data_IF_137788852855
#
_entry.id   IF_137788852855
#
_cell.length_a   1.000
_cell.length_b   1.000
_cell.length_c   1.000
_cell.angle_alpha   90.00
_cell.angle_beta   90.00
_cell.angle_gamma   90.00
#
_symmetry.space_group_name_H-M   'P 1'
#
loop_
_entity.id
_entity.type
_entity.pdbx_description
1 polymer ?
#
# COMPACT_ATOMS: atom_id res chain seq x y z
N UNK A 1 -32.04 -49.06 30.08
CA UNK A 1 -30.55 -47.81 29.05
C UNK A 1 -30.98 -46.30 30.50
N UNK A 2 -30.20 -45.93 30.93
CA UNK A 2 -29.67 -44.60 31.02
C UNK A 2 -28.18 -44.33 30.63
N UNK A 3 -27.93 -42.76 30.27
CA UNK A 3 -26.76 -42.28 29.72
C UNK A 3 -26.71 -40.96 30.22
N UNK A 4 -25.85 -40.54 30.74
CA UNK A 4 -25.85 -38.66 30.92
C UNK A 4 -24.33 -38.55 29.79
N UNK A 5 -24.20 -37.79 28.72
CA UNK A 5 -23.18 -37.12 28.17
C UNK A 5 -23.31 -35.94 29.12
N UNK A 6 -21.41 -35.69 29.70
CA UNK A 6 -21.21 -33.96 29.66
C UNK A 6 -21.23 -33.21 28.61
N UNK A 7 -21.38 -31.93 29.23
CA UNK A 7 -22.19 -31.01 28.21
C UNK A 7 -21.04 -30.56 27.46
N UNK A 8 -20.20 -30.70 26.89
CA UNK A 8 -18.93 -30.20 26.26
C UNK A 8 -17.49 -30.90 25.32
N UNK A 9 -18.26 -31.84 24.89
CA UNK A 9 -17.72 -33.01 24.26
C UNK A 9 -17.10 -33.15 22.66
N UNK A 10 -16.43 -32.50 21.89
CA UNK A 10 -16.10 -33.35 20.55
C UNK A 10 -14.68 -34.16 20.46
N UNK A 11 -14.41 -34.79 20.52
CA UNK A 11 -14.03 -36.25 20.46
C UNK A 11 -13.62 -36.73 18.85
N UNK A 12 -13.11 -37.89 18.28
CA UNK A 12 -12.23 -38.97 17.66
C UNK A 12 -12.76 -40.78 17.32
N UNK A 13 -12.64 -41.36 16.28
CA UNK A 13 -13.96 -42.78 15.79
C UNK A 13 -14.26 -43.63 16.82
N UNK A 14 -14.92 -44.00 17.36
CA UNK A 14 -15.09 -45.59 17.72
C UNK A 14 -16.47 -45.93 17.24
N UNK A 15 -16.33 -47.61 17.30
CA UNK A 15 -17.77 -48.41 17.02
C UNK A 15 -17.82 -49.31 17.92
N UNK A 16 -19.32 -49.61 17.84
CA UNK A 16 -19.90 -50.46 19.06
C UNK A 16 -21.18 -51.12 18.53
N UNK A 17 -21.35 -52.50 19.10
CA UNK A 17 -21.79 -53.88 18.94
C UNK A 17 -22.47 -54.33 19.88
N UNK A 18 -23.99 -54.32 19.99
CA UNK A 18 -24.16 -55.37 21.29
C UNK A 18 -25.16 -56.26 20.60
N UNK A 19 -25.22 -57.51 21.40
CA UNK A 19 -25.41 -58.69 21.62
C UNK A 19 -26.16 -59.80 22.63
N UNK A 20 -26.83 -60.54 22.54
CA UNK A 20 -27.69 -61.54 23.53
C UNK A 20 -27.62 -62.96 22.97
N UNK A 21 -27.25 -63.96 23.84
CA UNK A 21 -28.07 -65.11 23.05
C UNK A 21 -29.13 -65.60 24.00
N UNK A 22 -29.92 -66.15 23.82
CA UNK A 22 -30.79 -67.11 24.77
C UNK A 22 -31.15 -68.22 24.45
N UNK A 23 -30.63 -69.41 24.28
CA UNK A 23 -31.31 -70.74 24.54
C UNK A 23 -31.90 -70.68 26.09
N UNK A 24 -33.31 -71.16 25.84
CA UNK A 24 -33.83 -71.57 27.46
C UNK A 24 -33.55 -72.69 28.06
N UNK A 25 -32.95 -72.59 28.95
CA UNK A 25 -32.37 -73.32 29.75
C UNK A 25 -32.44 -75.34 29.52
N UNK A 26 -31.73 -75.56 28.81
CA UNK A 26 -31.53 -76.73 28.50
C UNK A 26 -30.81 -77.18 29.87
N UNK A 27 -30.75 -77.65 30.78
CA UNK A 27 -29.96 -78.49 32.31
C UNK A 27 -30.16 -77.24 33.30
N UNK A 28 -31.05 -77.05 34.46
CA UNK A 28 -30.61 -76.10 36.05
C UNK A 28 -30.25 -74.82 35.84
N UNK A 29 -30.92 -73.68 34.77
CA UNK A 29 -31.38 -72.59 35.81
C UNK A 29 -29.82 -71.78 35.68
N UNK A 30 -28.79 -72.02 35.02
CA UNK A 30 -27.82 -70.86 34.88
C UNK A 30 -27.21 -70.74 33.53
N UNK A 31 -27.78 -69.19 33.02
CA UNK A 31 -27.38 -68.74 31.43
C UNK A 31 -25.65 -69.02 31.49
N UNK A 32 -25.06 -69.67 30.29
CA UNK A 32 -24.08 -69.99 29.97
C UNK A 32 -23.77 -68.97 28.95
N UNK A 33 -22.70 -68.90 28.72
CA UNK A 33 -22.06 -67.19 27.79
C UNK A 33 -20.79 -67.88 26.68
N UNK A 34 -20.54 -68.41 26.07
CA UNK A 34 -19.19 -67.85 25.38
C UNK A 34 -19.42 -67.65 23.61
N UNK A 35 -18.93 -66.76 22.64
CA UNK A 35 -18.28 -65.46 23.08
C UNK A 35 -18.66 -64.52 21.94
N UNK A 36 -18.59 -62.74 22.05
CA UNK A 36 -18.70 -62.22 20.85
C UNK A 36 -17.50 -61.82 20.78
N UNK A 37 -16.54 -61.64 20.11
CA UNK A 37 -15.31 -61.13 20.20
C UNK A 37 -15.30 -59.62 19.47
N UNK A 38 -14.50 -58.55 20.12
CA UNK A 38 -14.40 -57.16 20.31
C UNK A 38 -13.48 -56.77 19.04
N UNK A 39 -13.46 -55.45 18.38
CA UNK A 39 -12.76 -54.32 18.30
C UNK A 39 -12.89 -53.22 18.65
N UNK A 40 -12.69 -52.57 19.43
CA UNK A 40 -12.96 -51.31 20.43
C UNK A 40 -11.41 -50.67 20.36
N UNK A 41 -10.82 -49.52 20.19
CA UNK A 41 -9.97 -48.62 20.91
C UNK A 41 -9.91 -47.02 20.27
N UNK A 42 -9.22 -46.20 20.82
CA UNK A 42 -8.45 -45.98 22.10
C UNK A 42 -8.94 -44.83 22.99
N UNK A 43 -8.88 -44.62 24.21
CA UNK A 43 -8.64 -43.85 24.84
C UNK A 43 -7.57 -44.60 25.68
N UNK A 44 -6.16 -43.54 26.08
CA UNK A 44 -5.29 -43.80 25.99
C UNK A 44 -4.19 -44.75 27.47
N UNK A 45 -5.15 -45.07 28.48
CA UNK A 45 -4.96 -45.96 29.69
C UNK A 45 -6.23 -46.85 30.25
N UNK A 46 -5.81 -47.95 30.57
CA UNK A 46 -6.99 -48.57 30.86
C UNK A 46 -7.99 -48.31 32.15
N UNK A 47 -9.24 -48.84 32.46
CA UNK A 47 -9.42 -50.67 31.99
C UNK A 47 -10.02 -50.10 30.39
N UNK A 48 -10.26 -51.32 29.38
CA UNK A 48 -11.17 -51.65 28.80
C UNK A 48 -12.54 -51.49 28.94
N UNK A 49 -13.31 -51.57 27.94
CA UNK A 49 -14.44 -51.54 28.04
C UNK A 49 -15.04 -52.92 28.04
N UNK A 50 -15.46 -53.39 28.74
CA UNK A 50 -16.61 -54.94 28.89
C UNK A 50 -18.03 -54.48 29.17
N UNK A 51 -19.02 -55.09 28.51
CA UNK A 51 -20.12 -54.94 28.81
C UNK A 51 -20.56 -56.00 30.03
N UNK A 52 -20.97 -55.05 31.50
CA UNK A 52 -21.42 -55.40 32.46
C UNK A 52 -22.88 -55.65 32.48
N UNK A 53 -23.04 -57.16 32.70
CA UNK A 53 -24.54 -57.76 32.57
C UNK A 53 -24.98 -58.11 33.89
N UNK A 54 -25.99 -57.55 34.60
CA UNK A 54 -26.83 -57.30 35.23
C UNK A 54 -27.85 -58.31 34.99
N UNK A 55 -28.51 -58.97 35.42
CA UNK A 55 -29.39 -60.29 35.73
C UNK A 55 -30.98 -60.05 36.21
N UNK A 56 -31.42 -58.87 35.86
CA UNK A 56 -33.10 -59.01 35.95
C UNK A 56 -33.81 -58.83 34.77
N UNK A 57 -35.10 -59.11 34.30
CA UNK A 57 -36.10 -58.92 33.06
C UNK A 57 -35.90 -57.56 32.30
N UNK A 58 -35.28 -56.84 32.78
CA UNK A 58 -35.21 -55.77 31.56
C UNK A 58 -33.66 -55.27 32.19
N UNK A 59 -32.47 -55.60 30.65
CA UNK A 59 -31.30 -55.44 30.64
C UNK A 59 -30.82 -53.92 30.64
N UNK A 60 -29.73 -53.82 31.19
CA UNK A 60 -29.37 -52.08 30.63
C UNK A 60 -27.95 -51.93 30.24
N UNK A 61 -27.46 -51.28 29.16
CA UNK A 61 -26.25 -51.50 28.33
C UNK A 61 -25.94 -50.32 28.54
N UNK A 62 -24.39 -49.85 29.10
CA UNK A 62 -24.03 -48.61 29.39
C UNK A 62 -22.68 -48.42 28.42
N UNK A 63 -22.33 -47.47 27.26
CA UNK A 63 -21.18 -47.38 26.77
C UNK A 63 -20.97 -45.42 27.27
N UNK A 64 -19.68 -45.43 27.75
CA UNK A 64 -19.18 -43.89 28.15
C UNK A 64 -18.06 -43.75 26.92
N UNK A 65 -18.54 -42.54 26.06
CA UNK A 65 -17.27 -41.96 25.47
C UNK A 65 -16.45 -41.21 26.21
N UNK A 66 -15.03 -41.26 25.66
CA UNK A 66 -14.34 -39.74 25.96
C UNK A 66 -13.76 -39.40 24.64
N UNK A 67 -13.69 -39.92 23.79
CA UNK A 67 -13.36 -39.02 22.81
C UNK A 67 -13.92 -39.53 21.09
N UNK A 68 -14.76 -39.08 20.17
CA UNK A 68 -15.82 -39.15 19.12
C UNK A 68 -16.27 -38.11 17.88
N UNK A 69 -15.30 -37.64 16.87
CA UNK A 69 -15.50 -36.22 15.92
C UNK A 69 -16.82 -35.81 16.01
N UNK A 70 -16.98 -34.51 15.65
CA UNK A 70 -18.53 -33.98 15.31
C UNK A 70 -18.55 -35.01 14.09
N UNK A 71 -20.18 -34.84 14.23
CA UNK A 71 -20.69 -36.12 13.45
C UNK A 71 -22.23 -36.63 13.98
N UNK A 72 -23.17 -37.14 12.88
CA UNK A 72 -23.77 -38.08 13.40
C UNK A 72 -23.63 -39.46 14.17
N UNK A 73 -23.52 -40.07 15.04
CA UNK A 73 -23.16 -41.40 15.19
C UNK A 73 -24.68 -41.99 15.38
N UNK A 74 -24.89 -43.69 15.32
CA UNK A 74 -25.34 -44.40 15.24
C UNK A 74 -25.01 -45.63 15.92
N UNK A 75 -25.92 -46.21 17.22
CA UNK A 75 -25.72 -47.37 18.33
C UNK A 75 -26.57 -48.36 17.80
N UNK A 76 -26.48 -49.36 16.93
CA UNK A 76 -27.13 -50.39 17.08
C UNK A 76 -27.69 -51.37 18.29
N UNK A 77 -28.22 -52.22 18.57
CA UNK A 77 -28.45 -53.13 19.53
C UNK A 77 -29.17 -54.07 19.13
N UNK A 78 -28.69 -55.57 19.35
CA UNK A 78 -29.49 -56.58 18.73
C UNK A 78 -29.62 -57.70 19.72
N UNK A 79 -31.19 -58.17 19.44
CA UNK A 79 -31.28 -59.68 20.86
C UNK A 79 -31.80 -60.19 19.94
N UNK A 80 -31.59 -61.73 20.33
CA UNK A 80 -32.08 -63.04 19.36
C UNK A 80 -32.48 -63.82 20.68
N UNK A 81 -33.98 -63.87 20.60
CA UNK A 81 -34.51 -65.16 21.64
C UNK A 81 -35.33 -66.20 20.79
N UNK A 82 -34.78 -67.60 21.13
CA UNK A 82 -35.60 -68.54 19.91
C UNK A 82 -35.38 -68.54 18.91
N UNK A 83 -34.72 -67.85 17.99
CA UNK A 83 -34.69 -67.52 16.65
C UNK A 83 -35.28 -66.69 15.87
N UNK A 84 -35.80 -65.54 16.94
CA UNK A 84 -36.35 -64.25 16.59
C UNK A 84 -35.64 -63.27 16.93
N UNK A 85 -34.67 -62.96 15.47
CA UNK A 85 -34.17 -61.27 16.33
C UNK A 85 -34.85 -59.91 16.09
N UNK A 86 -34.49 -59.27 17.14
CA UNK A 86 -35.27 -57.89 17.23
C UNK A 86 -33.75 -57.00 17.38
N UNK A 87 -34.12 -55.85 16.25
CA UNK A 87 -32.88 -54.55 16.70
C UNK A 87 -33.45 -53.69 16.93
N UNK A 88 -32.54 -52.71 17.56
CA UNK A 88 -32.78 -51.42 18.11
C UNK A 88 -31.33 -50.33 17.60
N UNK A 89 -32.15 -49.11 17.38
CA UNK A 89 -30.77 -48.36 17.00
C UNK A 89 -31.14 -46.59 17.35
N UNK A 90 -30.35 -46.52 18.04
CA UNK A 90 -30.01 -45.45 18.77
C UNK A 90 -28.93 -44.39 17.72
N UNK A 91 -29.51 -42.92 17.52
CA UNK A 91 -28.53 -42.57 16.72
C UNK A 91 -28.13 -40.80 17.58
N UNK A 92 -27.59 -40.31 17.70
CA UNK A 92 -27.01 -39.39 18.52
C UNK A 92 -25.98 -38.33 18.06
N UNK A 93 -25.98 -36.60 18.13
CA UNK A 93 -25.36 -36.07 17.21
C UNK A 93 -24.04 -35.62 17.60
N UNK A 94 -22.80 -35.43 18.26
CA UNK A 94 -21.92 -34.80 18.22
C UNK A 94 -21.73 -33.17 17.58
N UNK A 95 -21.99 -32.72 18.46
CA UNK A 95 -21.63 -30.86 18.38
C UNK A 95 -20.45 -30.64 18.50
N UNK A 96 -19.65 -29.62 17.13
CA UNK A 96 -18.35 -29.58 17.46
C UNK A 96 -18.15 -28.30 18.68
N UNK A 97 -17.26 -28.49 19.03
CA UNK A 97 -17.47 -27.18 20.59
C UNK A 97 -17.13 -25.85 19.43
N UNK A 98 -17.80 -24.77 19.72
CA UNK A 98 -18.10 -23.78 18.77
C UNK A 98 -16.31 -22.55 19.58
N UNK A 99 -15.92 -22.47 18.89
CA UNK A 99 -14.43 -21.88 18.98
C UNK A 99 -14.44 -20.32 18.31
N UNK A 100 -14.20 -19.27 18.94
CA UNK A 100 -14.22 -18.13 17.90
C UNK A 100 -12.96 -17.95 17.04
N UNK A 101 -13.16 -17.30 16.03
CA UNK A 101 -11.77 -17.10 15.15
C UNK A 101 -11.16 -16.32 15.68
N UNK A 102 -9.96 -16.63 14.75
CA UNK A 102 -8.51 -15.29 15.07
C UNK A 102 -8.68 -14.15 14.16
N UNK A 103 -8.65 -13.47 14.30
CA UNK A 103 -8.47 -12.06 13.66
C UNK A 103 -7.20 -12.28 13.67
N UNK A 104 -6.36 -11.74 12.21
CA UNK A 104 -5.21 -11.19 11.86
C UNK A 104 -5.30 -10.58 10.24
N UNK A 105 -4.66 -9.39 10.07
CA UNK A 105 -4.53 -8.78 8.67
C UNK A 105 -3.11 -8.13 8.19
N UNK A 106 -2.55 -8.36 7.49
CA UNK A 106 -1.55 -7.76 6.89
C UNK A 106 -1.99 -5.87 6.11
N UNK A 107 -1.21 -4.94 5.49
CA UNK A 107 -1.80 -4.09 5.24
C UNK A 107 -0.20 -3.34 3.98
N UNK A 108 -0.30 -3.23 3.15
CA UNK A 108 0.67 -2.48 2.23
C UNK A 108 -0.19 -1.38 1.68
N UNK A 109 0.70 0.12 0.90
CA UNK A 109 2.18 -0.35 1.33
C UNK A 109 2.80 0.06 2.66
N UNK A 110 3.67 -0.11 3.57
CA UNK A 110 3.95 -0.14 4.53
C UNK A 110 4.04 0.95 5.09
N UNK A 111 4.37 2.28 4.18
CA UNK A 111 4.54 3.61 4.35
C UNK A 111 3.15 3.97 3.90
N UNK A 112 2.01 4.75 4.56
CA UNK A 112 0.65 5.55 4.23
C UNK A 112 0.86 6.65 3.77
N UNK A 113 0.22 7.19 2.74
CA UNK A 113 0.42 9.07 2.33
C UNK A 113 -0.91 9.09 2.56
N UNK A 114 -1.63 10.87 2.39
CA UNK A 114 -2.69 11.32 2.50
C UNK A 114 -3.67 10.73 1.06
N UNK A 115 -4.83 10.70 0.94
CA UNK A 115 -5.06 10.45 0.04
C UNK A 115 -4.48 9.09 -1.33
N UNK A 116 -3.68 8.15 -0.65
CA UNK A 116 -2.85 7.64 -1.61
C UNK A 116 -3.80 5.76 -1.31
N UNK A 117 -4.09 4.93 -1.96
CA UNK A 117 -4.40 3.69 -1.86
C UNK A 117 -3.58 2.81 -0.74
N UNK A 118 -4.12 2.90 0.62
CA UNK A 118 -3.95 1.57 1.02
C UNK A 118 -4.68 0.37 0.83
N UNK A 119 -4.06 -0.88 0.75
CA UNK A 119 -4.35 -2.09 1.09
C UNK A 119 -4.80 -3.40 2.09
N UNK A 120 -5.65 -3.55 2.49
CA UNK A 120 -5.70 -4.72 3.61
C UNK A 120 -6.33 -5.80 3.50
N UNK A 121 -5.40 -6.92 3.74
CA UNK A 121 -5.50 -7.90 3.74
C UNK A 121 -5.94 -9.05 5.10
N UNK A 122 -7.12 -9.68 4.77
CA UNK A 122 -7.42 -10.24 6.26
C UNK A 122 -7.64 -11.61 5.80
N UNK A 123 -6.64 -12.35 5.06
CA UNK A 123 -6.49 -13.62 5.07
C UNK A 123 -5.30 -14.25 5.80
N UNK A 124 -4.68 -13.70 6.65
CA UNK A 124 -4.03 -14.37 8.02
C UNK A 124 -5.38 -14.56 8.84
N UNK A 125 -6.63 -14.34 8.81
CA UNK A 125 -7.31 -14.38 9.82
C UNK A 125 -7.78 -16.23 9.43
N UNK A 126 -8.71 -16.79 10.96
CA UNK A 126 -8.71 -18.36 10.57
C UNK A 126 -10.11 -18.38 11.37
N UNK A 127 -11.08 -19.11 10.56
CA UNK A 127 -12.32 -19.62 11.40
C UNK A 127 -12.34 -20.30 12.51
N UNK A 128 -11.20 -21.00 12.88
CA UNK A 128 -11.33 -22.32 13.97
C UNK A 128 -12.68 -22.76 14.45
N UNK A 129 -12.27 -24.11 15.05
CA UNK A 129 -13.16 -24.96 14.91
C UNK A 129 -13.77 -26.03 13.50
N UNK A 130 -14.42 -26.47 13.42
CA UNK A 130 -14.88 -28.07 12.92
C UNK A 130 -16.10 -27.30 11.52
N UNK A 131 -15.50 -27.16 10.53
CA UNK A 131 -16.41 -26.98 8.90
C UNK A 131 -16.55 -25.49 9.44
N UNK A 132 -15.23 -24.90 10.02
CA UNK A 132 -16.24 -23.13 10.24
C UNK A 132 -15.43 -22.64 8.77
N UNK A 133 -15.67 -21.89 8.76
CA UNK A 133 -15.34 -20.25 7.67
C UNK A 133 -15.94 -18.84 8.04
N UNK A 134 -15.01 -18.28 7.70
CA UNK A 134 -15.00 -16.82 7.78
C UNK A 134 -16.54 -16.39 6.83
N UNK A 135 -17.49 -15.55 6.97
CA UNK A 135 -18.65 -15.17 6.38
C UNK A 135 -18.60 -13.71 6.29
N UNK A 136 -18.05 -12.86 7.26
CA UNK A 136 -17.97 -11.45 7.40
C UNK A 136 -16.53 -10.81 8.01
N UNK A 137 -16.68 -10.01 7.07
CA UNK A 137 -15.51 -9.02 7.43
C UNK A 137 -15.63 -7.22 7.90
N UNK A 138 -15.45 -7.18 9.31
CA UNK A 138 -15.88 -5.76 9.22
C UNK A 138 -14.79 -4.78 9.95
N UNK A 139 -14.53 -3.70 8.77
CA UNK A 139 -13.44 -2.68 8.55
C UNK A 139 -13.53 -1.50 9.52
N UNK A 140 -12.89 -0.84 10.65
CA UNK A 140 -13.22 0.13 11.14
C UNK A 140 -11.64 0.93 11.24
N UNK A 141 -11.75 2.19 9.63
CA UNK A 141 -10.42 2.55 9.90
C UNK A 141 -9.62 3.91 10.80
N UNK A 142 -10.98 3.90 11.86
CA UNK A 142 -10.31 5.00 12.97
C UNK A 142 -10.32 6.43 12.70
N UNK A 143 -10.84 6.71 11.05
CA UNK A 143 -11.00 7.95 10.50
C UNK A 143 -12.20 8.84 10.64
N UNK A 144 -13.07 7.83 11.43
CA UNK A 144 -14.43 8.34 11.39
C UNK A 144 -15.45 8.32 9.56
N UNK A 145 -14.60 7.62 9.02
CA UNK A 145 -15.41 6.94 7.46
C UNK A 145 -16.33 5.51 8.19
N UNK A 146 -17.60 5.43 7.63
CA UNK A 146 -18.84 4.56 7.62
C UNK A 146 -16.90 3.13 7.80
N UNK A 147 -17.72 2.08 8.19
CA UNK A 147 -17.43 0.45 8.49
C UNK A 147 -17.46 -0.21 7.00
N UNK A 148 -16.59 -0.59 6.64
CA UNK A 148 -16.79 -0.92 5.23
C UNK A 148 -16.42 -3.00 6.01
N UNK A 149 -18.21 -3.56 5.05
CA UNK A 149 -18.70 -4.56 5.74
C UNK A 149 -18.73 -5.16 4.57
N UNK A 150 -17.72 -6.40 4.29
CA UNK A 150 -18.00 -7.58 3.58
C UNK A 150 -18.69 -9.01 3.90
N UNK A 151 -19.63 -9.49 3.07
CA UNK A 151 -20.25 -10.65 3.50
C UNK A 151 -20.13 -11.56 2.55
N UNK A 152 -20.25 -12.53 2.65
CA UNK A 152 -20.22 -14.05 2.10
C UNK A 152 -20.86 -15.12 2.60
N UNK A 153 -21.03 -16.49 2.14
CA UNK A 153 -21.86 -17.35 2.63
C UNK A 153 -20.52 -19.21 2.78
N UNK A 154 -20.74 -19.59 3.57
CA UNK A 154 -19.72 -20.71 4.00
C UNK A 154 -19.64 -21.69 2.43
N UNK A 155 -20.24 -21.48 1.60
CA UNK A 155 -20.05 -21.86 0.07
C UNK A 155 -19.30 -21.11 -0.60
N UNK A 156 -19.52 -20.01 -0.20
CA UNK A 156 -18.88 -18.84 -1.22
C UNK A 156 -18.31 -17.42 0.03
N UNK A 157 -17.48 -17.62 0.32
CA UNK A 157 -16.70 -16.98 1.64
C UNK A 157 -15.91 -15.27 0.81
N UNK A 158 -16.13 -14.61 1.65
CA UNK A 158 -15.83 -13.28 1.15
C UNK A 158 -14.68 -12.98 0.64
N UNK A 159 -14.17 -12.41 -0.22
CA UNK A 159 -12.83 -11.57 -0.82
C UNK A 159 -12.43 -11.09 1.12
N UNK A 160 -11.01 -11.43 1.36
CA UNK A 160 -10.57 -10.69 2.26
C UNK A 160 -9.82 -9.46 2.57
N UNK A 161 -9.82 -8.92 1.27
CA UNK A 161 -8.80 -7.95 0.67
C UNK A 161 -10.00 -6.73 0.37
N UNK A 162 -9.48 -5.80 1.14
CA UNK A 162 -10.08 -4.25 0.94
C UNK A 162 -9.01 -3.12 0.71
N UNK A 163 -9.54 -2.07 0.13
CA UNK A 163 -9.02 -0.96 -0.19
C UNK A 163 -9.63 0.41 0.69
N UNK A 164 -8.39 1.24 1.20
CA UNK A 164 -9.37 2.30 1.61
C UNK A 164 -7.84 3.66 1.82
N UNK A 165 -8.24 4.79 1.93
CA UNK A 165 -7.61 5.99 1.52
C UNK A 165 -8.26 6.97 2.52
N UNK A 166 -6.91 7.24 3.69
CA UNK A 166 -7.15 8.45 4.72
C UNK A 166 -6.74 9.51 3.71
N UNK A 167 -7.78 10.85 4.13
CA UNK A 167 -7.89 12.31 3.86
C UNK A 167 -7.10 13.12 4.58
N UNK A 168 -6.45 12.54 5.97
CA UNK A 168 -5.57 13.30 6.59
C UNK A 168 -4.60 12.63 7.00
N UNK A 169 -3.35 13.78 7.44
CA UNK A 169 -2.21 13.17 8.16
C UNK A 169 -2.94 12.89 9.71
N UNK A 170 -2.25 11.33 10.75
CA UNK A 170 -2.24 11.30 11.01
C UNK A 170 -2.12 10.07 12.15
N UNK A 171 -1.88 9.51 13.35
CA UNK A 171 -2.07 8.08 13.96
C UNK A 171 -3.72 7.60 13.66
N UNK A 172 -3.99 6.47 13.39
CA UNK A 172 -5.12 5.69 13.06
C UNK A 172 -4.50 4.86 13.67
N UNK A 173 -5.81 3.75 14.29
CA UNK A 173 -6.08 2.29 14.84
C UNK A 173 -7.57 1.77 14.02
N UNK A 174 -6.37 0.62 12.79
CA UNK A 174 -7.43 0.47 11.84
C UNK A 174 -7.83 -1.17 12.80
N UNK A 175 -9.13 -1.15 12.75
CA UNK A 175 -9.55 -2.63 13.33
C UNK A 175 -10.75 -3.64 12.47
N UNK A 176 -10.20 -4.89 12.51
CA UNK A 176 -10.67 -5.36 11.83
C UNK A 176 -11.50 -6.69 13.02
N UNK A 177 -12.83 -6.72 12.94
CA UNK A 177 -13.62 -7.79 13.18
C UNK A 177 -13.70 -9.15 12.37
N UNK A 178 -13.70 -10.26 12.81
CA UNK A 178 -14.67 -11.08 11.50
C UNK A 178 -15.62 -11.88 11.83
N UNK A 179 -16.50 -12.03 11.38
CA UNK A 179 -17.50 -13.49 11.54
C UNK A 179 -17.51 -14.62 11.11
N UNK A 180 -17.58 -15.77 11.46
CA UNK A 180 -17.08 -16.80 10.94
C UNK A 180 -19.14 -17.75 10.85
N UNK A 181 -19.50 -18.61 10.36
CA UNK A 181 -20.80 -19.46 9.69
C UNK A 181 -21.77 -19.87 10.93
N UNK A 182 -20.76 -19.96 12.44
CA UNK A 182 -21.64 -19.48 13.48
C UNK A 182 -21.89 -18.79 14.46
N UNK A 183 -21.39 -17.46 13.84
CA UNK A 183 -21.38 -16.38 14.18
C UNK A 183 -21.17 -15.79 15.72
N UNK A 184 -19.85 -16.69 15.85
CA UNK A 184 -18.47 -16.34 16.60
C UNK A 184 -17.82 -14.95 16.18
N UNK A 185 -17.30 -14.43 16.78
CA UNK A 185 -16.46 -13.29 16.36
C UNK A 185 -15.33 -13.00 17.16
N UNK A 186 -14.09 -12.18 16.34
CA UNK A 186 -12.78 -12.23 16.74
C UNK A 186 -12.51 -10.19 16.18
N UNK A 187 -11.78 -10.04 17.08
CA UNK A 187 -11.18 -8.92 16.53
C UNK A 187 -9.61 -8.25 16.66
N UNK A 188 -8.83 -7.71 15.90
CA UNK A 188 -7.92 -7.10 15.89
C UNK A 188 -7.43 -5.94 15.64
N UNK A 189 -6.50 -5.03 16.20
CA UNK A 189 -6.41 -3.90 15.53
C UNK A 189 -4.72 -3.83 15.53
N UNK A 190 -4.55 -2.79 14.51
CA UNK A 190 -3.18 -2.12 13.98
C UNK A 190 -3.04 -0.93 14.18
N UNK A 191 -2.13 -0.07 14.73
CA UNK A 191 -1.92 1.35 14.55
C UNK A 191 -1.42 1.89 12.96
N UNK A 192 -1.71 2.81 12.10
CA UNK A 192 -0.99 3.12 11.17
C UNK A 192 -0.75 4.99 11.01
N UNK A 193 0.35 5.08 10.33
CA UNK A 193 0.81 6.32 10.65
C UNK A 193 0.33 6.90 8.94
N UNK A 194 -0.08 7.98 9.07
CA UNK A 194 -0.47 8.58 7.98
C UNK A 194 0.12 9.85 7.54
N UNK A 195 1.35 9.87 6.23
CA UNK A 195 2.38 10.84 6.24
C UNK A 195 1.28 12.04 5.48
N UNK A 196 1.63 13.49 5.84
CA UNK A 196 1.18 14.59 4.65
C UNK A 196 2.03 14.50 3.38
N UNK A 197 1.65 15.35 2.73
CA UNK A 197 2.12 15.32 0.90
C UNK A 197 2.91 16.69 1.50
N UNK A 198 4.00 16.73 0.41
CA UNK A 198 4.84 17.97 0.30
C UNK A 198 5.21 17.91 -1.17
N UNK A 199 4.35 19.22 -1.26
CA UNK A 199 5.06 19.74 -2.68
C UNK A 199 6.09 19.98 -3.11
N UNK A 200 6.71 19.76 -4.36
CA UNK A 200 8.03 19.93 -4.81
C UNK A 200 8.46 21.47 -4.58
N UNK A 201 10.17 21.44 -4.31
CA UNK A 201 10.25 22.92 -4.11
C UNK A 201 10.82 23.54 -5.29
N UNK A 202 10.23 24.70 -6.19
CA UNK A 202 10.90 25.42 -6.92
C UNK A 202 12.00 26.10 -6.74
N UNK A 203 13.48 25.87 -7.65
CA UNK A 203 14.09 27.08 -7.70
C UNK A 203 15.09 26.75 -8.79
N UNK A 204 15.84 28.17 -9.09
CA UNK A 204 16.46 28.02 -10.70
C UNK A 204 17.00 29.28 -10.48
N UNK A 205 18.58 29.47 -11.34
CA UNK A 205 19.38 30.50 -11.64
C UNK A 205 19.16 30.73 -13.42
N UNK A 206 19.63 31.49 -13.60
CA UNK A 206 20.48 32.01 -14.72
C UNK A 206 21.50 32.16 -15.56
N UNK A 207 21.94 32.30 -16.43
CA UNK A 207 23.28 32.77 -17.36
C UNK A 207 23.22 33.64 -18.83
N UNK A 208 23.68 34.89 -18.86
CA UNK A 208 24.59 35.67 -18.16
C UNK A 208 23.75 36.47 -16.83
N UNK A 209 24.33 36.42 -15.69
CA UNK A 209 23.60 37.20 -14.69
C UNK A 209 23.33 39.00 -15.03
N UNK A 210 24.10 39.29 -15.97
CA UNK A 210 23.89 40.60 -16.43
C UNK A 210 22.62 40.67 -18.15
N UNK A 211 21.97 40.41 -17.97
CA UNK A 211 20.80 40.24 -19.18
C UNK A 211 20.73 41.33 -20.08
N UNK A 212 20.90 40.98 -21.25
CA UNK A 212 20.75 42.46 -22.48
C UNK A 212 19.95 42.20 -23.42
N UNK A 213 19.22 42.65 -24.18
CA UNK A 213 18.06 42.78 -24.57
C UNK A 213 18.42 42.61 -26.27
N UNK A 214 17.68 41.37 -26.79
CA UNK A 214 18.26 40.46 -27.96
C UNK A 214 19.36 39.84 -27.82
N UNK A 215 19.62 39.43 -27.00
CA UNK A 215 20.59 38.72 -26.18
C UNK A 215 20.06 37.18 -25.71
N UNK A 216 20.69 35.84 -25.73
CA UNK A 216 19.77 35.12 -25.21
C UNK A 216 20.68 34.62 -23.56
N UNK A 217 19.13 34.64 -23.24
CA UNK A 217 19.32 34.20 -21.43
C UNK A 217 19.25 32.71 -21.17
N UNK A 218 19.72 32.06 -20.90
CA UNK A 218 19.73 30.48 -20.18
C UNK A 218 19.16 30.59 -18.90
N UNK A 219 18.01 29.73 -18.89
CA UNK A 219 17.54 29.67 -17.43
C UNK A 219 17.54 28.10 -16.80
N UNK A 220 18.01 28.00 -16.03
CA UNK A 220 18.02 26.44 -15.09
C UNK A 220 17.31 26.33 -14.01
N UNK A 221 16.53 25.10 -14.20
CA UNK A 221 15.82 25.02 -13.02
C UNK A 221 15.88 23.65 -12.09
N UNK A 222 17.72 23.08 -12.22
CA UNK A 222 18.13 22.30 -11.87
C UNK A 222 18.25 22.40 -9.98
N UNK A 223 17.84 23.10 -9.40
CA UNK A 223 18.20 23.73 -8.09
C UNK A 223 17.00 23.28 -7.69
N UNK A 224 15.79 23.25 -8.72
CA UNK A 224 14.54 22.79 -8.23
C UNK A 224 14.29 20.99 -7.27
N UNK A 225 13.62 20.78 -6.45
CA UNK A 225 13.97 19.59 -5.42
C UNK A 225 12.25 18.71 -5.45
N UNK A 226 12.32 16.99 -5.44
CA UNK A 226 10.79 16.74 -5.65
C UNK A 226 10.37 17.03 -3.89
N UNK A 227 8.72 17.00 -4.02
CA UNK A 227 8.46 16.64 -2.90
C UNK A 227 8.51 15.18 -2.26
N UNK A 228 7.74 15.05 -1.27
CA UNK A 228 7.14 14.34 -0.77
C UNK A 228 5.81 13.50 -0.46
N UNK A 229 5.38 12.06 -1.39
CA UNK A 229 4.16 11.73 -1.36
C UNK A 229 3.25 11.12 0.06
N UNK A 230 4.08 11.14 0.79
CA UNK A 230 3.98 9.98 2.22
C UNK A 230 4.33 8.70 1.35
N UNK A 231 4.80 8.02 0.21
CA UNK A 231 5.80 7.11 -0.07
C UNK A 231 7.00 7.09 -0.77
N UNK A 232 7.63 7.88 -1.40
CA UNK A 232 8.33 7.92 -2.54
C UNK A 232 8.63 9.74 -2.64
N UNK A 233 9.58 9.70 -3.27
CA UNK A 233 9.69 11.32 -3.88
C UNK A 233 9.61 11.01 -4.96
N UNK A 234 8.39 12.23 -5.61
CA UNK A 234 7.68 11.82 -6.80
C UNK A 234 8.93 13.16 -7.66
N UNK A 235 9.25 12.38 -8.84
CA UNK A 235 9.88 13.46 -9.40
C UNK A 235 9.22 14.15 -10.21
N UNK A 236 10.02 15.76 -10.52
CA UNK A 236 9.39 16.67 -11.35
C UNK A 236 9.38 16.19 -12.95
N UNK A 237 8.44 16.24 -13.29
CA UNK A 237 8.45 15.94 -14.80
C UNK A 237 7.65 17.25 -15.59
N UNK A 238 7.31 18.65 -15.15
CA UNK A 238 7.11 19.44 -15.90
C UNK A 238 7.80 20.77 -15.24
N UNK A 239 8.02 21.60 -16.18
CA UNK A 239 8.57 22.76 -15.90
C UNK A 239 7.74 23.92 -16.61
N UNK A 240 7.07 25.17 -16.13
CA UNK A 240 6.84 25.86 -16.52
C UNK A 240 7.20 27.34 -16.55
N UNK A 241 7.79 28.20 -17.51
CA UNK A 241 8.50 29.58 -17.44
C UNK A 241 7.47 30.08 -17.97
N UNK A 242 7.38 31.38 -16.91
CA UNK A 242 6.69 32.72 -17.62
C UNK A 242 7.68 33.71 -17.51
N UNK A 243 8.24 34.19 -18.14
CA UNK A 243 9.17 35.09 -18.58
C UNK A 243 9.40 36.19 -18.04
N UNK A 244 7.68 37.29 -17.94
CA UNK A 244 7.36 38.07 -17.22
C UNK A 244 7.56 39.51 -18.60
N UNK A 245 7.28 38.72 -19.78
CA UNK A 245 7.02 39.46 -21.20
C UNK A 245 5.54 38.99 -21.66
N UNK A 246 5.29 38.12 -21.44
CA UNK A 246 3.82 37.44 -21.86
C UNK A 246 4.36 36.23 -22.54
N UNK A 247 5.60 35.83 -22.77
CA UNK A 247 5.96 34.70 -23.19
C UNK A 247 5.82 33.64 -22.26
N UNK A 248 5.51 32.23 -22.15
CA UNK A 248 4.84 30.99 -21.28
C UNK A 248 5.38 30.11 -22.04
N UNK A 249 6.71 29.13 -21.57
CA UNK A 249 6.96 28.13 -22.02
C UNK A 249 7.17 26.71 -20.56
N UNK A 250 6.40 25.88 -21.50
CA UNK A 250 5.98 24.57 -20.74
C UNK A 250 7.57 23.57 -22.00
N UNK A 251 7.99 22.64 -20.55
CA UNK A 251 9.00 21.72 -21.27
C UNK A 251 9.09 20.48 -20.00
N UNK A 252 9.68 19.65 -20.48
CA UNK A 252 10.02 18.31 -19.37
C UNK A 252 11.76 18.68 -19.17
N UNK A 253 12.46 19.59 -19.62
CA UNK A 253 13.60 20.10 -19.35
C UNK A 253 14.39 21.51 -18.61
N UNK A 254 14.88 20.66 -17.30
CA UNK A 254 15.26 21.94 -16.34
C UNK A 254 15.60 23.56 -16.94
N UNK A 255 16.17 23.16 -18.16
CA UNK A 255 17.11 24.18 -19.06
C UNK A 255 15.99 24.94 -19.95
N UNK A 256 15.93 26.08 -20.25
CA UNK A 256 15.33 26.85 -21.07
C UNK A 256 16.33 28.07 -21.64
N UNK A 257 15.94 28.31 -23.35
CA UNK A 257 16.47 29.78 -23.59
C UNK A 257 15.51 30.57 -23.82
N UNK A 258 16.20 31.79 -23.92
CA UNK A 258 15.13 33.23 -24.19
C UNK A 258 15.53 34.19 -24.36
N UNK A 259 15.37 34.92 -25.20
CA UNK A 259 15.64 36.27 -25.93
C UNK A 259 14.42 37.49 -25.29
N UNK A 260 14.80 38.76 -24.18
CA UNK A 260 13.62 39.91 -24.04
C UNK A 260 14.52 40.41 -25.32
N UNK A 261 13.28 41.27 -26.09
CA UNK A 261 13.13 41.80 -27.36
C UNK A 261 13.61 43.52 -26.74
N UNK A 262 13.04 43.90 -25.13
CA UNK A 262 13.16 45.03 -25.00
C UNK A 262 13.78 44.99 -23.37
N UNK A 263 14.72 46.43 -23.19
CA UNK A 263 15.11 46.34 -21.77
C UNK A 263 13.99 46.67 -21.11
N UNK A 264 14.25 46.29 -19.65
CA UNK A 264 13.40 46.40 -18.62
C UNK A 264 13.13 45.30 -17.47
N UNK A 265 12.29 45.65 -16.48
CA UNK A 265 12.59 44.75 -15.48
C UNK A 265 11.46 43.99 -15.94
N UNK A 266 11.87 42.74 -15.77
CA UNK A 266 11.01 40.93 -15.95
C UNK A 266 10.97 40.57 -14.58
N UNK A 267 9.40 39.86 -14.34
CA UNK A 267 9.39 39.46 -13.25
C UNK A 267 9.52 37.61 -13.68
N UNK A 268 10.48 37.21 -13.81
CA UNK A 268 10.25 35.74 -14.08
C UNK A 268 9.78 34.43 -12.67
N UNK A 269 9.15 33.60 -13.20
CA UNK A 269 8.75 32.70 -12.63
C UNK A 269 8.63 31.06 -13.41
N UNK A 270 9.19 30.26 -12.52
CA UNK A 270 9.29 29.13 -12.46
C UNK A 270 8.39 28.65 -11.79
N UNK A 271 7.43 27.53 -12.03
CA UNK A 271 6.67 27.14 -12.18
C UNK A 271 7.09 24.94 -11.81
N UNK A 272 7.29 24.48 -11.19
CA UNK A 272 7.51 22.72 -11.15
C UNK A 272 6.28 22.33 -10.71
N UNK A 273 6.18 21.17 -11.61
CA UNK A 273 4.65 19.79 -11.56
C UNK A 273 5.39 18.51 -11.34
N UNK A 274 5.19 17.99 -10.17
CA UNK A 274 5.90 16.64 -10.09
C UNK A 274 4.74 15.34 -10.47
N UNK A 275 5.17 13.93 -10.74
CA UNK A 275 4.21 13.09 -11.25
C UNK A 275 2.76 13.06 -10.80
N UNK A 276 2.82 14.06 -9.30
CA UNK A 276 1.56 13.39 -9.19
C UNK A 276 0.70 14.39 -8.81
N UNK A 277 1.08 15.36 -9.84
CA UNK A 277 -0.18 16.82 -10.13
C UNK A 277 0.49 18.27 -8.99
N UNK A 278 0.98 17.79 -8.00
CA UNK A 278 1.49 18.41 -6.52
C UNK A 278 2.52 19.60 -7.56
N UNK A 279 2.88 20.82 -7.19
CA UNK A 279 3.43 21.97 -7.49
C UNK A 279 3.65 23.10 -6.78
N UNK A 280 4.47 23.85 -7.00
CA UNK A 280 5.46 24.61 -6.42
C UNK A 280 5.76 25.46 -7.42
N UNK A 281 6.05 27.14 -7.04
CA UNK A 281 6.57 27.85 -8.07
C UNK A 281 7.77 29.35 -6.93
N UNK A 282 8.55 29.20 -7.89
CA UNK A 282 9.44 30.72 -7.59
C UNK A 282 9.62 31.45 -8.16
N UNK A 283 9.52 33.08 -8.02
CA UNK A 283 9.99 34.11 -8.44
C UNK A 283 11.04 35.13 -8.44
N UNK A 284 11.45 35.46 -9.52
CA UNK A 284 13.01 36.10 -9.47
C UNK A 284 13.08 37.33 -10.22
N UNK A 285 13.49 38.01 -9.86
CA UNK A 285 13.60 39.60 -10.83
C UNK A 285 14.51 39.78 -11.53
N UNK A 286 14.23 39.87 -12.62
CA UNK A 286 15.41 39.96 -13.65
C UNK A 286 15.86 41.74 -14.42
N UNK A 287 16.66 42.13 -14.17
CA UNK A 287 16.75 43.36 -15.29
C UNK A 287 17.59 43.39 -16.23
N UNK A 288 16.68 43.62 -17.45
CA UNK A 288 17.12 43.77 -18.75
C UNK A 288 17.58 44.87 -19.28
N UNK A 289 18.94 45.31 -19.60
CA UNK A 289 19.47 46.49 -19.94
C UNK A 289 19.21 46.67 -21.86
N UNK A 290 19.49 47.80 -21.99
CA UNK A 290 19.45 47.95 -23.29
C UNK A 290 20.78 47.28 -24.12
N UNK A 291 20.37 47.20 -25.31
CA UNK A 291 21.59 46.95 -26.01
C UNK A 291 22.42 47.98 -26.51
N UNK A 292 23.90 47.98 -26.07
CA UNK A 292 24.12 49.49 -26.51
C UNK A 292 24.26 49.96 -28.04
N UNK A 293 24.34 50.88 -28.00
CA UNK A 293 24.73 51.67 -29.37
C UNK A 293 26.16 50.92 -29.78
N UNK A 294 25.67 50.76 -30.99
CA UNK A 294 26.86 50.46 -32.08
C UNK A 294 27.77 51.13 -32.16
N UNK A 295 29.45 50.96 -31.61
CA UNK A 295 30.37 51.97 -31.78
C UNK A 295 30.50 52.62 -30.13
N UNK A 296 29.76 51.97 -29.01
CA UNK A 296 30.28 52.30 -27.43
C UNK A 296 31.22 51.33 -26.98
N UNK A 297 32.50 51.96 -26.38
CA UNK A 297 32.93 51.09 -25.61
C UNK A 297 32.85 50.80 -24.64
N UNK A 298 31.95 50.91 -24.01
CA UNK A 298 30.40 50.34 -22.86
C UNK A 298 29.65 49.26 -24.10
N UNK A 299 30.27 47.79 -24.11
CA UNK A 299 29.43 46.94 -24.67
C UNK A 299 28.62 46.08 -23.92
N UNK A 300 28.29 46.17 -22.62
CA UNK A 300 27.56 45.40 -21.42
C UNK A 300 26.62 46.21 -21.32
N UNK A 301 26.74 47.46 -21.43
CA UNK A 301 25.40 48.52 -20.93
C UNK A 301 25.27 49.23 -19.97
N UNK A 302 26.40 48.61 -18.79
CA UNK A 302 26.27 48.90 -17.58
C UNK A 302 26.36 50.19 -17.33
N UNK A 303 26.85 51.24 -17.63
CA UNK A 303 27.01 52.91 -17.76
C UNK A 303 28.75 52.78 -17.21
N UNK A 304 30.16 51.69 -17.42
CA UNK A 304 31.34 51.45 -17.20
C UNK A 304 31.60 51.17 -18.21
N UNK A 305 32.64 51.26 -18.35
CA UNK A 305 33.68 50.66 -19.39
C UNK A 305 35.06 49.53 -17.84
N UNK A 306 34.56 48.78 -18.63
CA UNK A 306 35.83 47.64 -17.59
C UNK A 306 36.24 46.75 -18.35
N UNK A 307 36.29 45.30 -17.22
CA UNK A 307 37.14 44.06 -18.11
C UNK A 307 36.04 43.13 -18.26
N UNK A 308 34.97 43.70 -17.44
CA UNK A 308 33.80 42.91 -18.69
C UNK A 308 33.39 42.66 -20.09
N UNK A 309 33.69 44.38 -20.31
CA UNK A 309 33.48 44.74 -21.67
C UNK A 309 34.93 44.59 -22.44
N UNK A 310 36.24 44.63 -21.90
CA UNK A 310 37.37 43.53 -22.52
C UNK A 310 36.93 42.15 -22.94
N UNK A 311 36.09 41.95 -22.25
CA UNK A 311 35.99 39.88 -22.42
C UNK A 311 34.91 40.13 -23.44
N UNK A 312 33.81 40.68 -23.59
CA UNK A 312 33.04 40.13 -24.48
C UNK A 312 33.24 41.00 -25.59
N UNK A 313 34.55 41.75 -26.05
CA UNK A 313 35.11 42.10 -27.11
C UNK A 313 36.25 41.05 -27.33
N UNK A 314 36.79 40.67 -26.40
CA UNK A 314 37.78 39.43 -27.34
C UNK A 314 36.73 37.70 -27.54
N UNK A 315 36.25 37.58 -26.58
CA UNK A 315 35.24 36.52 -27.10
C UNK A 315 34.37 36.31 -28.27
N UNK A 316 34.63 37.30 -29.23
CA UNK A 316 34.02 37.53 -30.31
C UNK A 316 35.73 37.81 -31.38
N UNK A 317 36.65 38.09 -30.85
CA UNK A 317 37.91 38.64 -31.66
C UNK A 317 38.35 37.67 -32.96
N UNK A 318 38.62 38.21 -33.98
CA UNK A 318 39.20 37.57 -35.02
C UNK A 318 37.54 37.43 -36.27
N UNK A 319 36.49 37.51 -35.53
CA UNK A 319 35.40 37.21 -35.88
C UNK A 319 34.81 38.35 -37.32
N UNK A 320 34.36 38.31 -38.33
CA UNK A 320 33.39 38.63 -39.25
C UNK A 320 31.64 38.25 -39.29
N UNK A 321 31.20 39.13 -40.28
CA UNK A 321 29.93 38.91 -40.26
C UNK A 321 29.35 37.37 -40.84
N UNK A 322 28.37 36.75 -40.37
CA UNK A 322 28.67 35.46 -40.91
C UNK A 322 29.44 34.05 -40.05
N UNK A 323 29.89 34.58 -39.21
CA UNK A 323 30.70 33.76 -38.67
C UNK A 323 29.93 33.30 -36.56
N UNK A 324 30.04 31.63 -36.55
CA UNK A 324 29.29 31.65 -35.03
C UNK A 324 29.92 32.43 -33.91
N UNK A 325 30.71 33.06 -33.71
CA UNK A 325 30.93 33.88 -32.88
C UNK A 325 30.96 35.42 -32.84
N UNK A 326 30.51 35.98 -34.57
CA UNK A 326 30.38 37.35 -34.65
C UNK A 326 29.14 38.10 -34.01
N UNK A 327 30.14 39.12 -33.16
CA UNK A 327 29.15 39.78 -32.11
C UNK A 327 28.90 41.58 -32.92
N UNK A 328 28.50 41.98 -33.36
CA UNK A 328 28.17 43.13 -33.68
C UNK A 328 28.28 44.23 -32.98
N UNK A 329 28.29 44.23 -32.11
CA UNK A 329 28.55 45.39 -31.06
C UNK A 329 30.41 44.94 -30.60
N UNK A 330 30.71 44.30 -30.70
CA UNK A 330 32.01 44.04 -30.27
C UNK A 330 32.85 44.55 -31.54
N UNK A 331 32.24 45.04 -32.77
CA UNK A 331 33.26 45.61 -33.56
C UNK A 331 32.54 47.33 -33.46
N UNK A 332 33.55 47.63 -32.60
CA UNK A 332 33.33 49.33 -32.26
C UNK A 332 33.81 50.25 -33.04
N UNK A 333 34.81 50.07 -33.78
CA UNK A 333 35.12 50.72 -34.92
C UNK A 333 34.15 50.78 -35.95
N UNK A 334 33.37 49.47 -36.70
CA UNK A 334 32.05 49.67 -37.02
C UNK A 334 32.92 48.91 -38.62
N UNK A 335 34.17 48.35 -38.78
CA UNK A 335 35.08 47.88 -39.65
C UNK A 335 34.45 46.67 -40.71
N UNK A 336 33.60 46.00 -39.90
CA UNK A 336 33.17 44.30 -39.90
C UNK A 336 34.38 43.71 -39.74
N UNK A 337 34.98 44.01 -38.77
CA UNK A 337 35.62 42.72 -38.19
C UNK A 337 36.05 43.24 -36.96
N UNK A 338 36.21 42.17 -35.78
CA UNK A 338 36.44 42.14 -34.25
C UNK A 338 38.15 42.26 -34.53
N UNK A 339 38.50 43.09 -34.02
CA UNK A 339 40.48 42.99 -33.95
C UNK A 339 41.02 43.95 -32.78
N UNK A 340 42.15 43.53 -32.62
CA UNK A 340 42.80 44.16 -32.01
C UNK A 340 42.32 46.16 -31.57
N UNK A 341 41.74 46.58 -32.63
CA UNK A 341 41.67 47.98 -32.63
C UNK A 341 40.17 48.08 -31.94
N UNK A 342 39.69 47.45 -31.81
CA UNK A 342 38.21 47.34 -30.75
C UNK A 342 38.62 46.76 -29.24
N UNK A 343 39.54 45.71 -29.19
CA UNK A 343 40.06 45.32 -27.72
C UNK A 343 40.58 47.07 -27.43
N UNK A 344 41.26 47.28 -27.96
CA UNK A 344 41.94 48.89 -27.75
C UNK A 344 41.00 49.76 -27.27
N UNK A 345 40.15 50.61 -28.12
CA UNK A 345 39.07 50.97 -27.76
C UNK A 345 38.30 50.53 -26.44
N UNK A 346 38.27 49.60 -26.17
CA UNK A 346 37.18 49.39 -24.99
C UNK A 346 38.39 49.91 -23.61
N UNK A 347 39.75 49.03 -23.97
CA UNK A 347 40.88 49.67 -23.26
C UNK A 347 41.53 51.17 -22.89
N UNK A 348 41.08 51.89 -24.00
CA UNK A 348 41.32 53.46 -24.17
C UNK A 348 40.44 54.33 -23.14
N UNK A 349 39.17 53.40 -22.81
CA UNK A 349 37.93 54.09 -22.11
C UNK A 349 37.63 53.78 -20.86
N UNK A 350 38.84 52.69 -20.41
CA UNK A 350 38.88 51.81 -19.26
C UNK A 350 38.50 52.80 -17.70
N UNK A 351 37.83 52.39 -16.89
CA UNK A 351 37.08 53.52 -16.01
C UNK A 351 36.40 54.31 -15.85
N UNK A 352 35.82 54.78 -17.30
CA UNK A 352 35.26 56.05 -17.97
C UNK A 352 33.92 55.84 -17.69
N UNK A 353 33.12 56.30 -17.38
CA UNK A 353 31.20 56.05 -17.54
C UNK A 353 30.71 57.03 -18.56
N UNK A 354 29.86 56.56 -19.44
CA UNK A 354 29.23 56.59 -20.02
C UNK A 354 27.55 57.32 -20.27
#
# INVERSE_FOLDING_TARGET
>A
MSFEIPSNAPYGTATVYANMYTQMPIHNGYPYCPEKVTTLMIMTENPKPSPEIQNPPNFEVKFSLSTATPGSYSVYVTTCYSGIEVANTLTFAVQPQSVPPIADFMYWPSVVGVNLTTTFDASPSLPQGYDDVIIKYEWDFGDGTPQVIVIGTPDNPPNPIVTHSFKQQGNYTVTLKVTDNEGLTAQTSKKIIVYSRIPPTADFTWSPQIAIAGRTVTFDGGLSRPGWNGMVYPPIVRYIWDFGDGIVQETQSSTVYHIYQNAGNYTVRLTVVDVDGMQDSETKGLTVLSAPPQGSPDVDGNGRVDMTDVVIVLDAFGSTPGKPNWNPIADINMDYKVDMTDVIIVLDNFGKYV
#
